data_IF_226776631344
#
_entry.id   IF_226776631344
#
_cell.length_a   1.000
_cell.length_b   1.000
_cell.length_c   1.000
_cell.angle_alpha   90.00
_cell.angle_beta   90.00
_cell.angle_gamma   90.00
#
_symmetry.space_group_name_H-M   'P 1'
#
loop_
_entity.id
_entity.type
_entity.pdbx_description
1 polymer ?
#
# COMPACT_ATOMS: atom_id res chain seq x y z
N UNK A 1 -50.02 -22.97 -34.41
CA UNK A 1 -50.85 -24.09 -33.65
C UNK A 1 -50.02 -24.04 -32.13
N UNK A 2 -49.13 -23.93 -31.68
CA UNK A 2 -48.05 -23.51 -30.34
C UNK A 2 -48.26 -21.97 -30.03
N UNK A 3 -48.20 -21.36 -30.98
CA UNK A 3 -48.57 -19.49 -30.75
C UNK A 3 -49.99 -19.57 -30.29
N UNK A 4 -50.75 -19.96 -30.68
CA UNK A 4 -52.24 -19.72 -30.72
C UNK A 4 -52.87 -20.61 -29.15
N UNK A 5 -51.92 -21.76 -29.17
CA UNK A 5 -52.53 -22.35 -27.62
C UNK A 5 -51.67 -21.11 -26.51
N UNK A 6 -50.67 -21.08 -26.39
CA UNK A 6 -49.83 -20.30 -25.99
C UNK A 6 -50.39 -18.86 -25.73
N UNK A 7 -51.36 -18.45 -26.18
CA UNK A 7 -51.90 -16.96 -26.25
C UNK A 7 -53.34 -17.08 -26.20
N UNK A 8 -53.81 -18.50 -25.80
CA UNK A 8 -55.30 -18.68 -25.26
C UNK A 8 -55.79 -19.97 -24.55
N UNK A 9 -54.61 -20.81 -23.86
CA UNK A 9 -54.84 -21.74 -23.35
C UNK A 9 -54.49 -20.99 -21.26
N UNK A 10 -55.67 -21.32 -20.56
CA UNK A 10 -56.11 -21.21 -19.07
C UNK A 10 -54.71 -21.53 -18.54
N UNK A 11 -54.33 -21.21 -17.58
CA UNK A 11 -53.55 -21.74 -16.36
C UNK A 11 -54.25 -22.72 -16.03
N UNK A 12 -54.88 -23.68 -15.64
CA UNK A 12 -55.27 -25.18 -15.49
C UNK A 12 -54.84 -25.90 -16.88
N UNK A 13 -55.22 -25.57 -18.38
CA UNK A 13 -54.45 -26.24 -19.01
C UNK A 13 -53.30 -26.36 -18.89
N UNK A 14 -52.27 -25.19 -18.85
CA UNK A 14 -50.76 -24.85 -18.75
C UNK A 14 -50.12 -25.89 -17.55
N UNK A 15 -51.02 -25.97 -16.57
CA UNK A 15 -50.59 -27.19 -15.49
C UNK A 15 -50.71 -28.57 -15.96
N UNK A 16 -52.18 -28.94 -16.43
CA UNK A 16 -51.82 -29.87 -17.28
C UNK A 16 -50.83 -30.96 -18.15
N UNK A 17 -50.53 -29.48 -18.92
CA UNK A 17 -49.05 -29.97 -19.69
C UNK A 17 -47.60 -29.80 -18.90
N UNK A 18 -47.83 -29.96 -17.36
CA UNK A 18 -46.78 -29.87 -16.48
C UNK A 18 -45.92 -28.75 -16.68
N UNK A 19 -45.83 -27.45 -17.27
CA UNK A 19 -45.27 -26.14 -17.10
C UNK A 19 -45.29 -25.65 -15.21
N UNK A 20 -43.97 -25.41 -14.91
CA UNK A 20 -44.24 -24.78 -13.53
C UNK A 20 -44.62 -23.75 -13.88
N UNK A 21 -45.03 -23.18 -12.50
CA UNK A 21 -45.91 -22.06 -12.21
C UNK A 21 -45.58 -21.22 -12.62
N UNK A 22 -43.95 -20.43 -12.99
CA UNK A 22 -43.05 -19.47 -12.81
C UNK A 22 -43.51 -19.34 -14.31
N UNK A 23 -43.09 -20.20 -15.13
CA UNK A 23 -43.36 -20.47 -16.92
C UNK A 23 -44.81 -20.27 -17.26
N UNK A 24 -46.01 -20.26 -16.34
CA UNK A 24 -47.46 -20.34 -16.66
C UNK A 24 -47.71 -19.10 -15.93
N UNK A 25 -47.28 -18.61 -15.02
CA UNK A 25 -47.18 -16.92 -14.79
C UNK A 25 -46.97 -16.06 -15.61
N UNK A 26 -45.40 -16.44 -16.33
CA UNK A 26 -44.86 -15.74 -17.55
C UNK A 26 -45.54 -15.46 -18.61
N UNK A 27 -46.26 -16.69 -19.11
CA UNK A 27 -47.23 -16.66 -20.51
C UNK A 27 -48.53 -16.01 -20.46
N UNK A 28 -48.39 -15.45 -19.03
CA UNK A 28 -50.46 -15.72 -19.31
C UNK A 28 -49.76 -14.02 -18.94
N UNK A 29 -48.76 -13.26 -18.15
CA UNK A 29 -48.64 -12.04 -18.19
C UNK A 29 -48.01 -11.20 -19.59
N UNK A 30 -47.16 -12.47 -20.63
CA UNK A 30 -46.44 -11.23 -21.49
C UNK A 30 -47.62 -12.02 -22.88
N UNK A 31 -48.27 -12.63 -23.17
CA UNK A 31 -49.38 -12.71 -23.99
C UNK A 31 -49.98 -10.95 -24.43
N UNK A 32 -50.44 -11.35 -25.84
CA UNK A 32 -50.07 -12.24 -26.89
C UNK A 32 -48.90 -11.75 -27.62
N UNK A 33 -48.14 -13.35 -27.86
CA UNK A 33 -47.19 -13.81 -28.46
C UNK A 33 -47.72 -13.47 -30.42
N UNK A 34 -46.71 -12.59 -31.02
CA UNK A 34 -46.70 -12.45 -32.29
C UNK A 34 -46.07 -13.24 -33.16
N UNK A 35 -45.03 -14.11 -32.80
CA UNK A 35 -44.51 -15.64 -33.44
C UNK A 35 -43.77 -16.32 -31.99
N UNK A 36 -43.37 -17.75 -32.77
CA UNK A 36 -43.04 -18.42 -32.21
C UNK A 36 -41.66 -17.83 -31.36
N UNK A 37 -40.38 -17.15 -32.01
CA UNK A 37 -39.34 -16.46 -31.73
C UNK A 37 -39.24 -15.42 -30.87
N UNK A 38 -40.35 -14.56 -30.44
CA UNK A 38 -40.72 -14.10 -29.66
C UNK A 38 -40.71 -14.14 -28.18
N UNK A 39 -41.94 -15.68 -28.34
CA UNK A 39 -42.04 -16.44 -26.83
C UNK A 39 -40.31 -16.94 -26.50
N UNK A 40 -39.23 -17.55 -27.20
CA UNK A 40 -38.10 -18.10 -27.40
C UNK A 40 -37.07 -16.95 -27.17
N UNK A 41 -37.41 -15.60 -27.36
CA UNK A 41 -36.60 -15.11 -27.26
C UNK A 41 -36.00 -14.27 -25.60
N UNK A 42 -36.90 -15.04 -25.26
CA UNK A 42 -36.49 -14.38 -23.40
C UNK A 42 -35.45 -15.31 -22.75
N UNK A 43 -34.72 -14.57 -22.18
CA UNK A 43 -33.62 -14.72 -21.55
C UNK A 43 -34.19 -15.24 -20.28
N UNK A 44 -34.12 -16.17 -19.30
CA UNK A 44 -34.58 -16.25 -17.87
C UNK A 44 -33.40 -15.49 -17.41
N UNK A 45 -33.36 -14.33 -16.97
CA UNK A 45 -32.80 -13.65 -15.82
C UNK A 45 -32.77 -13.91 -15.02
N UNK A 46 -32.19 -15.13 -14.33
CA UNK A 46 -31.57 -16.28 -13.11
C UNK A 46 -31.01 -14.97 -12.42
N UNK A 47 -31.51 -14.56 -10.79
CA UNK A 47 -30.38 -13.98 -9.54
C UNK A 47 -30.13 -15.21 -9.03
N UNK A 48 -28.87 -15.31 -8.64
CA UNK A 48 -28.18 -16.63 -7.76
C UNK A 48 -28.83 -15.14 -6.04
N UNK A 49 -29.07 -15.88 -5.31
CA UNK A 49 -29.12 -15.35 -4.17
C UNK A 49 -28.31 -16.32 -2.96
N UNK A 50 -27.27 -15.72 -2.27
CA UNK A 50 -26.77 -16.63 -1.12
C UNK A 50 -25.98 -15.68 -0.50
N UNK A 51 -25.57 -15.29 0.80
CA UNK A 51 -24.55 -14.72 1.52
C UNK A 51 -23.04 -14.69 1.07
N UNK A 52 -22.68 -16.20 0.34
CA UNK A 52 -21.83 -15.90 -0.24
C UNK A 52 -21.13 -15.33 -1.48
N UNK A 53 -22.54 -14.88 -2.30
CA UNK A 53 -22.45 -14.51 -3.33
C UNK A 53 -22.25 -13.06 -2.84
N UNK A 54 -23.40 -12.39 -2.08
CA UNK A 54 -23.19 -11.30 -1.62
C UNK A 54 -22.39 -10.62 -0.97
N UNK A 55 -21.22 -11.79 -0.41
CA UNK A 55 -19.50 -11.03 0.16
C UNK A 55 -18.89 -10.98 -0.68
N UNK A 56 -18.68 -12.16 -1.71
CA UNK A 56 -18.10 -11.82 -2.88
C UNK A 56 -18.31 -10.44 -4.14
N UNK A 57 -19.48 -10.42 -4.10
CA UNK A 57 -20.17 -9.36 -4.94
C UNK A 57 -19.58 -7.79 -3.95
N UNK A 58 -19.95 -7.97 -2.50
CA UNK A 58 -19.26 -6.73 -1.70
C UNK A 58 -17.46 -6.79 -1.84
N UNK A 59 -17.30 -7.45 -1.64
CA UNK A 59 -15.36 -8.02 -1.88
C UNK A 59 -15.06 -7.08 -2.91
N UNK A 60 -15.81 -7.62 -4.66
CA UNK A 60 -15.38 -7.00 -5.51
C UNK A 60 -15.82 -5.41 -5.72
N UNK A 61 -16.58 -5.09 -5.20
CA UNK A 61 -17.02 -3.41 -5.30
C UNK A 61 -15.72 -3.00 -4.91
N UNK A 62 -15.72 -3.31 -3.41
CA UNK A 62 -15.03 -2.60 -2.25
C UNK A 62 -13.06 -2.25 -2.80
N UNK A 63 -13.13 -3.54 -3.61
CA UNK A 63 -11.28 -3.51 -4.18
C UNK A 63 -11.51 -2.58 -5.37
N UNK A 64 -12.14 -2.32 -6.21
CA UNK A 64 -12.64 -1.65 -7.55
C UNK A 64 -12.59 -0.57 -7.00
N UNK A 65 -13.94 0.17 -6.58
CA UNK A 65 -14.05 1.50 -5.72
C UNK A 65 -13.17 1.92 -4.96
N UNK A 66 -12.34 0.97 -3.95
CA UNK A 66 -11.50 1.69 -2.73
C UNK A 66 -10.24 2.09 -3.74
N UNK A 67 -10.01 1.28 -5.13
CA UNK A 67 -8.86 1.76 -5.32
C UNK A 67 -9.05 3.16 -6.49
N UNK A 68 -10.19 3.10 -6.90
CA UNK A 68 -10.77 4.34 -7.53
C UNK A 68 -10.59 5.37 -6.51
N UNK A 69 -11.54 5.98 -5.27
CA UNK A 69 -11.26 6.31 -4.37
C UNK A 69 -9.92 6.79 -3.44
N UNK A 70 -9.47 5.65 -3.49
CA UNK A 70 -7.39 6.39 -3.39
C UNK A 70 -6.74 7.13 -4.64
N UNK A 71 -7.19 6.68 -5.86
CA UNK A 71 -6.46 7.43 -6.78
C UNK A 71 -6.67 8.57 -6.92
N UNK A 72 -8.44 8.75 -7.09
CA UNK A 72 -8.91 10.05 -7.38
C UNK A 72 -8.77 10.87 -5.96
N UNK A 73 -8.78 10.30 -5.28
CA UNK A 73 -8.28 11.61 -3.69
C UNK A 73 -6.88 11.87 -3.86
N UNK A 74 -5.80 11.41 -4.81
CA UNK A 74 -4.34 11.38 -4.48
C UNK A 74 -4.92 12.17 -5.56
N UNK A 75 -4.86 11.99 -6.70
CA UNK A 75 -5.16 13.29 -7.51
C UNK A 75 -5.30 14.78 -7.54
N UNK A 76 -6.55 14.48 -6.97
CA UNK A 76 -7.52 15.94 -6.45
C UNK A 76 -6.39 16.54 -5.57
N UNK A 77 -5.65 15.99 -4.42
CA UNK A 77 -4.86 16.34 -3.51
C UNK A 77 -3.69 17.42 -4.19
N UNK A 78 -3.29 16.40 -5.26
CA UNK A 78 -1.75 16.71 -6.20
C UNK A 78 -2.38 18.06 -6.93
N UNK A 79 -3.17 18.23 -7.50
CA UNK A 79 -3.96 19.39 -8.45
C UNK A 79 -4.15 20.35 -7.10
N UNK A 80 -4.86 20.33 -6.43
CA UNK A 80 -5.01 21.64 -5.11
C UNK A 80 -3.81 21.81 -5.09
N UNK A 81 -2.80 20.88 -4.33
CA UNK A 81 -1.60 21.48 -3.64
C UNK A 81 -0.90 22.03 -4.55
N UNK A 82 -0.71 21.96 -6.38
CA UNK A 82 -0.07 23.27 -7.60
C UNK A 82 -0.73 23.80 -7.37
N UNK A 83 -2.05 23.98 -7.24
CA UNK A 83 -2.62 25.24 -7.49
C UNK A 83 -2.66 26.08 -6.11
N UNK A 84 -2.52 25.80 -5.15
CA UNK A 84 -2.27 25.91 -3.45
C UNK A 84 -0.86 27.05 -3.48
N UNK A 85 0.19 26.29 -3.57
CA UNK A 85 1.80 26.71 -3.69
C UNK A 85 1.75 27.52 -5.15
N UNK A 86 1.25 27.45 -6.24
CA UNK A 86 1.75 28.08 -8.01
C UNK A 86 2.80 27.04 -8.21
N UNK A 87 3.58 26.19 -7.53
CA UNK A 87 4.46 25.79 -7.72
C UNK A 87 5.00 23.83 -7.69
N UNK A 88 5.49 23.33 -8.22
CA UNK A 88 5.27 21.93 -8.53
C UNK A 88 6.32 21.38 -7.56
N UNK A 89 7.47 22.05 -7.16
CA UNK A 89 8.83 21.80 -6.20
C UNK A 89 7.93 22.11 -4.64
N UNK A 90 7.45 23.09 -4.39
CA UNK A 90 6.51 22.96 -3.14
C UNK A 90 5.55 21.97 -2.51
N UNK A 91 5.22 21.63 -4.59
CA UNK A 91 3.93 20.43 -3.79
C UNK A 91 4.11 19.09 -3.46
N UNK A 92 5.59 18.61 -4.17
CA UNK A 92 6.17 17.42 -4.42
C UNK A 92 6.97 17.26 -2.51
N UNK A 93 7.11 18.53 -1.77
CA UNK A 93 7.73 18.71 -0.55
C UNK A 93 6.73 18.30 0.20
N UNK A 94 5.61 18.83 0.10
CA UNK A 94 4.23 18.74 0.96
C UNK A 94 3.77 17.55 0.78
N UNK A 95 4.22 16.64 -0.18
CA UNK A 95 3.36 15.09 -0.43
C UNK A 95 4.59 14.29 0.71
N UNK A 96 5.71 14.42 0.88
CA UNK A 96 6.49 13.40 1.34
C UNK A 96 5.76 12.82 2.42
N UNK A 97 4.98 13.79 3.38
CA UNK A 97 4.30 13.20 4.80
C UNK A 97 3.66 11.87 4.37
N UNK A 98 2.73 12.21 3.13
CA UNK A 98 1.72 11.39 2.81
C UNK A 98 2.20 10.31 1.97
N UNK A 99 3.12 10.65 0.99
CA UNK A 99 3.17 9.34 0.61
C UNK A 99 4.01 8.06 1.39
N UNK A 100 5.30 8.56 1.96
CA UNK A 100 6.02 7.67 2.63
C UNK A 100 5.13 6.99 3.96
N UNK A 101 4.38 8.60 4.61
CA UNK A 101 3.75 7.85 5.25
C UNK A 101 2.65 6.66 5.25
N UNK A 102 2.19 6.76 4.04
CA UNK A 102 1.06 5.19 3.50
C UNK A 102 2.38 4.14 3.59
N UNK A 103 3.30 4.34 2.48
CA UNK A 103 4.13 2.86 2.75
C UNK A 103 4.52 2.57 3.96
N UNK A 104 4.85 3.36 4.79
CA UNK A 104 5.09 3.00 6.24
C UNK A 104 3.67 2.72 7.00
N UNK A 105 3.03 2.90 6.40
CA UNK A 105 1.81 2.30 7.17
C UNK A 105 1.38 0.75 6.27
N UNK A 106 1.56 0.60 5.20
CA UNK A 106 1.36 -0.56 4.75
C UNK A 106 2.61 -1.45 5.37
N UNK A 107 3.70 -1.00 4.85
CA UNK A 107 5.18 -1.41 6.20
C UNK A 107 4.79 -2.24 7.28
N UNK A 108 4.40 -1.51 8.06
CA UNK A 108 3.90 -1.87 9.73
C UNK A 108 2.53 -2.68 9.45
N UNK A 109 1.58 -2.17 8.62
CA UNK A 109 0.75 -3.50 8.39
C UNK A 109 1.34 -5.13 8.33
N UNK A 110 1.86 -4.91 6.89
CA UNK A 110 2.74 -6.30 6.46
C UNK A 110 3.31 -6.79 7.60
N UNK A 111 4.06 -6.03 8.66
CA UNK A 111 5.30 -6.22 9.84
C UNK A 111 4.44 -7.25 10.96
N UNK A 112 3.37 -6.08 11.42
CA UNK A 112 2.68 -7.34 12.19
C UNK A 112 1.12 -8.01 11.85
N UNK A 113 1.24 -8.72 10.48
CA UNK A 113 0.39 -9.33 10.05
C UNK A 113 -1.02 -8.80 9.84
N UNK A 114 -1.20 -7.34 10.01
CA UNK A 114 -2.75 -7.01 9.85
C UNK A 114 -3.09 -7.46 8.48
N UNK A 115 -4.21 -7.83 8.37
CA UNK A 115 -5.17 -8.22 6.91
C UNK A 115 -5.99 -7.25 6.34
N UNK A 116 -5.46 -6.81 5.31
CA UNK A 116 -6.24 -5.69 4.83
C UNK A 116 -7.82 -6.17 4.31
N UNK A 117 -8.98 -5.55 4.96
CA UNK A 117 -10.56 -6.02 4.87
C UNK A 117 -11.17 -4.75 3.76
N UNK A 118 -12.49 -5.16 3.72
CA UNK A 118 -13.40 -4.16 3.34
C UNK A 118 -13.53 -2.84 4.06
N UNK A 119 -13.61 -2.87 4.81
CA UNK A 119 -13.71 -1.68 6.19
C UNK A 119 -12.31 -1.08 6.32
N UNK A 120 -10.90 -1.41 6.77
CA UNK A 120 -10.03 -0.83 6.70
C UNK A 120 -9.35 -0.15 5.27
N UNK A 121 -9.79 -0.37 3.95
CA UNK A 121 -9.27 -0.52 2.93
C UNK A 121 -9.89 1.50 2.30
N UNK A 122 -11.23 1.48 3.59
CA UNK A 122 -11.36 3.04 3.73
C UNK A 122 -11.14 4.29 4.46
N UNK A 123 -10.16 4.03 4.80
CA UNK A 123 -9.09 4.29 6.14
C UNK A 123 -7.67 5.47 4.96
N UNK A 124 -7.45 4.58 3.89
CA UNK A 124 -6.70 5.15 3.41
C UNK A 124 -6.37 6.83 2.73
N UNK A 125 -8.06 6.85 2.09
CA UNK A 125 -8.58 8.03 1.53
C UNK A 125 -8.34 9.07 2.41
N UNK A 126 -8.56 8.69 3.63
CA UNK A 126 -8.82 9.22 5.45
C UNK A 126 -7.39 9.89 5.58
N UNK A 127 -6.43 8.94 5.42
CA UNK A 127 -4.66 8.96 5.83
C UNK A 127 -4.60 9.92 4.97
N UNK A 128 -4.56 9.99 3.30
CA UNK A 128 -4.15 10.96 2.64
C UNK A 128 -4.54 12.35 2.62
N UNK A 129 -6.10 12.31 3.02
CA UNK A 129 -6.59 13.75 3.58
C UNK A 129 -5.51 14.28 4.87
N UNK A 130 -5.55 13.79 5.99
CA UNK A 130 -4.60 14.00 7.26
C UNK A 130 -3.41 14.37 6.90
N UNK A 131 -2.34 13.66 5.65
CA UNK A 131 -1.33 13.54 5.63
C UNK A 131 -0.75 14.23 5.37
N UNK A 132 -1.02 14.90 4.43
CA UNK A 132 -0.91 16.20 3.58
C UNK A 132 -0.53 17.58 4.42
N UNK A 133 -1.79 17.83 5.70
CA UNK A 133 -1.76 19.23 6.13
C UNK A 133 -0.20 19.26 6.57
N UNK A 134 0.67 18.19 7.08
CA UNK A 134 1.43 18.33 8.01
C UNK A 134 2.63 18.76 7.21
N UNK A 135 2.77 18.39 5.66
CA UNK A 135 3.79 18.97 5.00
C UNK A 135 3.08 19.99 4.46
N UNK A 136 2.21 20.55 4.54
CA UNK A 136 1.64 21.77 4.06
C UNK A 136 2.28 22.93 5.34
N UNK A 137 1.94 22.34 6.55
CA UNK A 137 2.18 23.33 7.83
C UNK A 137 3.89 23.62 7.65
N UNK A 138 4.60 22.89 7.76
CA UNK A 138 6.35 22.87 7.91
C UNK A 138 6.59 23.89 6.35
N UNK A 139 6.38 23.24 5.46
CA UNK A 139 6.59 23.71 4.25
C UNK A 139 6.42 25.37 4.41
N UNK A 140 5.32 26.03 4.68
CA UNK A 140 4.43 27.24 4.39
C UNK A 140 5.35 28.17 5.36
N UNK A 141 5.43 27.50 6.59
CA UNK A 141 6.38 28.07 7.90
C UNK A 141 7.92 28.71 7.61
N UNK A 142 8.74 27.59 6.81
CA UNK A 142 9.54 27.68 5.96
C UNK A 142 9.86 28.46 5.22
N UNK A 143 8.96 28.85 4.50
CA UNK A 143 8.75 30.20 3.16
C UNK A 143 8.69 31.53 3.86
N UNK A 144 8.26 31.40 5.06
CA UNK A 144 7.97 32.77 5.60
C UNK A 144 9.71 33.01 5.93
N UNK A 145 9.81 32.26 7.14
CA UNK A 145 11.49 32.60 8.02
C UNK A 145 12.78 32.40 7.15
N UNK A 146 12.44 31.21 6.12
CA UNK A 146 14.08 30.57 5.53
C UNK A 146 14.74 30.30 6.20
N UNK A 147 14.40 29.63 7.48
CA UNK A 147 15.04 28.90 8.72
C UNK A 147 14.36 27.61 9.06
N UNK A 148 14.51 26.40 8.65
CA UNK A 148 14.05 24.62 9.07
C UNK A 148 13.72 24.87 9.91
N UNK A 149 14.97 25.35 11.37
CA UNK A 149 14.87 25.38 12.88
C UNK A 149 13.76 26.32 13.47
N UNK A 150 13.75 27.27 12.94
CA UNK A 150 12.82 28.62 13.51
C UNK A 150 11.60 27.77 12.87
N UNK A 151 11.15 27.44 11.81
CA UNK A 151 9.63 26.86 11.46
C UNK A 151 9.30 25.78 12.43
N UNK A 152 10.08 24.68 12.58
CA UNK A 152 10.00 23.47 13.46
C UNK A 152 9.84 23.99 14.84
N UNK A 153 10.38 24.93 15.46
CA UNK A 153 10.01 24.87 16.41
C UNK A 153 8.81 25.79 16.99
N UNK A 154 8.17 26.38 16.39
CA UNK A 154 6.79 27.45 16.14
C UNK A 154 5.89 26.31 15.69
N UNK A 155 6.00 25.58 14.42
CA UNK A 155 4.80 24.91 14.23
C UNK A 155 4.87 23.44 14.53
N UNK A 156 5.76 22.69 14.92
CA UNK A 156 6.15 21.66 15.63
C UNK A 156 4.99 21.11 16.44
N UNK A 157 5.32 21.87 17.37
CA UNK A 157 4.47 21.43 18.69
C UNK A 157 2.70 21.56 18.29
N UNK A 158 2.68 22.44 17.52
CA UNK A 158 1.29 22.36 17.56
C UNK A 158 0.57 21.09 16.50
N UNK A 159 1.75 21.16 15.36
CA UNK A 159 1.39 19.07 14.62
C UNK A 159 1.08 18.25 15.43
N UNK A 160 1.92 18.17 16.93
CA UNK A 160 2.36 16.91 17.25
C UNK A 160 1.17 17.19 18.38
N UNK A 161 0.32 18.27 18.95
CA UNK A 161 -0.67 18.10 19.49
C UNK A 161 -2.30 17.63 18.43
N UNK A 162 -1.84 18.77 17.85
CA UNK A 162 -3.28 18.31 16.48
C UNK A 162 -3.08 16.70 16.30
N UNK A 163 -2.13 16.54 15.68
CA UNK A 163 -1.85 14.72 15.67
C UNK A 163 -2.48 13.77 16.58
N UNK A 164 -1.75 14.36 18.01
CA UNK A 164 -2.25 13.12 19.42
C UNK A 164 -3.66 13.09 19.72
N UNK A 165 -4.45 14.22 19.48
CA UNK A 165 -5.75 15.02 19.22
C UNK A 165 -6.82 13.52 18.63
N UNK A 166 -5.94 13.75 17.17
CA UNK A 166 -6.59 12.83 15.86
C UNK A 166 -6.66 11.57 16.08
N UNK A 167 -5.27 11.07 16.95
CA UNK A 167 -4.70 9.61 17.04
C UNK A 167 -5.81 9.27 18.24
N UNK A 168 -5.71 10.19 19.67
CA UNK A 168 -6.87 9.78 20.51
C UNK A 168 -8.47 9.25 19.92
N UNK A 169 -9.01 10.13 19.11
CA UNK A 169 -9.99 10.03 18.43
C UNK A 169 -10.14 8.54 17.85
N UNK A 170 -9.29 8.06 16.58
CA UNK A 170 -9.04 7.27 16.23
C UNK A 170 -8.99 5.94 16.50
N UNK A 171 -7.78 5.90 18.07
CA UNK A 171 -7.56 4.92 18.54
C UNK A 171 -8.48 4.89 20.04
N UNK A 172 -9.97 5.61 19.85
CA UNK A 172 -11.15 5.57 20.66
C UNK A 172 -11.83 4.29 19.71
N UNK A 173 -11.76 3.68 18.62
CA UNK A 173 -12.54 2.95 18.32
C UNK A 173 -11.76 1.19 18.24
N UNK A 174 -10.44 1.50 19.02
CA UNK A 174 -9.76 0.00 19.40
C UNK A 174 -11.24 -0.68 20.97
N UNK A 175 -11.65 0.39 21.50
CA UNK A 175 -12.55 -0.33 22.45
C UNK A 175 -13.86 -1.00 22.02
N UNK A 176 -14.27 -0.65 20.58
CA UNK A 176 -15.34 -1.03 19.79
C UNK A 176 -15.20 -2.96 19.84
N UNK A 177 -16.64 -3.03 20.54
CA UNK A 177 -16.87 -5.09 20.05
C UNK A 177 -16.87 -5.43 18.50
N UNK A 178 -17.21 -4.48 17.77
CA UNK A 178 -17.41 -4.77 16.06
C UNK A 178 -16.06 -4.98 15.47
N UNK A 179 -15.23 -6.30 15.56
CA UNK A 179 -13.50 -6.21 14.77
C UNK A 179 -13.80 -6.10 13.45
N UNK A 180 -14.63 -5.19 12.42
CA UNK A 180 -14.46 -4.25 11.37
C UNK A 180 -13.79 -2.83 11.84
N UNK A 181 -14.94 -2.05 13.25
CA UNK A 181 -14.22 -0.94 13.52
C UNK A 181 -12.71 -0.65 14.50
N UNK A 182 -12.54 -1.83 14.97
CA UNK A 182 -11.58 -2.02 15.35
C UNK A 182 -10.66 -1.69 14.41
N UNK A 183 -10.46 -2.70 13.30
CA UNK A 183 -9.25 -2.84 12.68
C UNK A 183 -9.36 -1.87 11.82
N UNK A 184 -10.40 -0.27 11.42
CA UNK A 184 -10.66 0.77 11.08
C UNK A 184 -9.65 1.45 12.06
N UNK A 185 -9.62 1.69 13.52
CA UNK A 185 -9.23 2.49 14.18
C UNK A 185 -7.66 2.03 14.30
N UNK A 186 -6.93 0.92 14.27
CA UNK A 186 -6.09 0.57 14.21
C UNK A 186 -5.08 1.18 13.12
N UNK A 187 -5.67 0.52 11.83
CA UNK A 187 -5.06 1.39 10.77
C UNK A 187 -5.12 2.62 10.60
N UNK A 188 -5.62 3.54 11.25
CA UNK A 188 -5.82 5.41 10.84
C UNK A 188 -4.82 5.39 11.92
N UNK A 189 -4.74 5.12 13.36
CA UNK A 189 -3.64 5.04 14.10
C UNK A 189 -2.13 5.46 13.78
N UNK A 190 -1.88 3.86 12.84
CA UNK A 190 -0.48 3.28 12.63
C UNK A 190 -0.40 4.83 11.28
N UNK A 191 -1.73 4.82 10.48
CA UNK A 191 -1.06 5.86 9.05
C UNK A 191 -0.89 7.43 9.88
N UNK A 192 -2.06 7.86 10.89
CA UNK A 192 -1.56 9.17 10.67
C UNK A 192 -0.15 9.36 11.82
N UNK A 193 -0.12 7.88 12.94
CA UNK A 193 0.90 8.19 13.46
C UNK A 193 2.41 8.14 12.82
N UNK A 194 2.48 7.40 11.49
CA UNK A 194 3.52 7.18 11.06
C UNK A 194 3.92 8.52 10.26
N UNK A 195 2.45 9.01 9.45
CA UNK A 195 2.95 10.35 8.93
C UNK A 195 3.31 11.72 9.29
N UNK A 196 2.71 11.69 10.97
CA UNK A 196 3.29 12.88 11.88
C UNK A 196 5.11 12.40 11.79
N UNK A 197 5.64 11.24 11.97
CA UNK A 197 6.76 11.04 12.39
C UNK A 197 7.54 11.39 10.84
N UNK A 198 7.29 11.30 10.05
CA UNK A 198 7.81 11.14 8.63
C UNK A 198 8.09 13.01 8.11
N UNK A 199 6.48 13.44 9.04
CA UNK A 199 6.60 15.38 8.83
C UNK A 199 7.69 15.33 9.61
N UNK A 200 7.56 15.54 10.75
CA UNK A 200 8.99 16.16 11.78
C UNK A 200 10.37 15.53 11.62
N UNK A 201 10.75 14.39 10.95
CA UNK A 201 12.16 14.30 10.76
C UNK A 201 12.47 14.38 9.38
N UNK A 202 11.82 13.57 7.82
CA UNK A 202 12.24 14.02 7.00
C UNK A 202 12.14 15.48 6.01
N UNK A 203 10.98 15.65 6.04
CA UNK A 203 10.16 17.23 5.64
C UNK A 203 11.24 18.19 5.98
N UNK A 204 11.89 18.47 7.48
CA UNK A 204 12.89 19.61 7.72
C UNK A 204 14.27 18.77 7.03
N UNK A 205 14.49 17.93 6.60
CA UNK A 205 16.03 17.26 6.48
C UNK A 205 16.15 17.64 4.94
N UNK A 206 14.29 17.12 4.25
CA UNK A 206 14.72 17.57 2.45
C UNK A 206 14.68 19.10 2.10
N UNK A 207 13.81 19.78 3.37
CA UNK A 207 14.21 21.08 3.11
C UNK A 207 15.46 21.90 2.95
N UNK A 208 16.05 21.65 4.47
CA UNK A 208 17.40 22.05 4.13
C UNK A 208 18.25 21.80 3.21
N UNK A 209 18.26 20.33 2.68
CA UNK A 209 18.95 19.82 1.02
C UNK A 209 18.64 21.01 0.39
N UNK A 210 17.19 20.95 0.29
CA UNK A 210 16.85 21.65 -1.00
C UNK A 210 17.15 23.31 -1.58
N UNK A 211 17.13 23.96 0.17
CA UNK A 211 17.58 25.62 0.34
C UNK A 211 18.92 25.58 -0.12
N UNK A 212 19.97 24.99 0.81
CA UNK A 212 20.88 24.50 0.56
C UNK A 212 21.84 24.64 -0.78
N UNK A 213 21.19 23.33 -2.34
CA UNK A 213 21.33 23.67 -3.40
C UNK A 213 21.22 24.95 -3.92
N UNK A 214 20.19 25.64 -3.68
CA UNK A 214 19.88 26.86 -4.10
C UNK A 214 20.46 28.13 -4.04
N UNK A 215 20.75 27.72 -2.53
CA UNK A 215 21.75 29.11 -2.12
C UNK A 215 23.17 28.55 -2.94
N UNK A 216 23.96 27.85 -2.60
CA UNK A 216 25.36 27.12 -3.25
C UNK A 216 25.37 27.46 -5.08
N UNK A 217 24.10 27.30 -5.50
CA UNK A 217 23.88 28.05 -7.38
C UNK A 217 23.79 29.44 -7.04
N UNK A 218 22.84 30.33 -6.34
CA UNK A 218 23.02 31.54 -6.68
C UNK A 218 24.13 32.17 -5.80
N UNK A 219 25.31 31.50 -4.93
CA UNK A 219 26.66 31.84 -5.15
C UNK A 219 27.73 31.98 -6.16
N UNK A 220 27.23 30.85 -6.83
CA UNK A 220 27.95 30.27 -8.35
C UNK A 220 27.58 31.19 -9.29
N UNK A 221 26.26 31.81 -8.91
CA UNK A 221 26.11 32.84 -10.38
C UNK A 221 26.34 34.05 -10.30
N UNK A 222 27.08 34.81 -9.00
CA UNK A 222 27.57 35.80 -8.97
C UNK A 222 28.67 36.11 -10.15
N UNK A 223 28.23 37.02 -10.84
CA UNK A 223 29.99 37.11 -11.83
C UNK A 223 31.29 37.55 -10.77
N UNK A 224 32.25 36.33 -11.20
CA UNK A 224 33.32 36.69 -10.79
C UNK A 224 33.49 38.00 -12.08
N UNK A 225 33.64 39.21 -10.97
CA UNK A 225 33.73 40.29 -12.12
C UNK A 225 34.31 41.49 -10.69
N UNK A 226 35.61 42.06 -10.54
CA UNK A 226 35.60 43.41 -10.19
C UNK A 226 36.38 43.31 -8.28
N UNK A 227 37.65 42.63 -8.56
CA UNK A 227 38.03 43.15 -7.23
C UNK A 227 37.86 45.06 -6.84
N UNK A 228 37.63 44.86 -5.63
CA UNK A 228 37.59 46.11 -4.65
C UNK A 228 38.73 46.66 -4.69
N UNK A 229 40.22 46.57 -5.77
CA UNK A 229 41.05 47.07 -5.25
C UNK A 229 41.77 48.62 -6.15
N UNK A 230 40.98 48.72 -6.78
CA UNK A 230 41.08 50.32 -8.20
C UNK A 230 40.40 51.78 -7.05
N UNK A 231 39.63 51.37 -6.17
CA UNK A 231 38.92 52.78 -5.46
C UNK A 231 39.73 53.60 -5.01
N UNK A 232 41.08 53.68 -4.85
CA UNK A 232 42.43 54.43 -4.74
C UNK A 232 43.42 54.78 -5.66
N UNK A 233 42.67 55.19 -6.84
CA UNK A 233 43.61 55.75 -7.89
C UNK A 233 42.46 56.40 -8.96
N UNK A 234 42.84 57.87 -9.25
CA UNK A 234 42.01 58.95 -10.12
C UNK A 234 40.61 59.28 -9.74
N UNK A 235 40.73 60.88 -9.65
CA UNK A 235 41.40 61.20 -10.39
C UNK A 235 40.20 62.10 -11.47
N UNK A 236 39.68 63.02 -11.05
CA UNK A 236 38.64 63.80 -11.42
C UNK A 236 38.23 63.38 -13.21
N UNK A 237 37.20 63.21 -13.35
CA UNK A 237 36.82 63.08 -14.47
C UNK A 237 34.88 63.26 -14.39
N UNK A 238 34.79 64.62 -14.97
CA UNK A 238 33.03 65.54 -15.03
C UNK A 238 32.71 65.03 -16.12
N UNK A 239 31.19 63.87 -16.32
CA UNK A 239 30.82 64.12 -17.07
C UNK A 239 29.22 64.53 -16.05
N UNK A 240 28.95 65.66 -16.97
CA UNK A 240 27.48 65.94 -17.04
C UNK A 240 26.87 65.47 -17.86
N UNK A 241 25.84 64.87 -17.34
CA UNK A 241 25.04 64.64 -18.46
C UNK A 241 23.55 65.46 -17.89
N UNK A 242 22.70 66.19 -18.02
CA UNK A 242 21.22 66.33 -17.51
C UNK A 242 20.28 65.46 -17.80
N UNK A 243 19.51 65.68 -17.10
CA UNK A 243 17.89 65.23 -17.30
C UNK A 243 17.22 66.28 -15.99
N UNK A 244 16.89 67.60 -16.14
CA UNK A 244 15.69 67.81 -15.22
C UNK A 244 14.25 67.20 -14.91
N UNK A 245 13.91 66.73 -14.47
CA UNK A 245 12.25 67.05 -14.14
C UNK A 245 12.17 66.76 -12.76
N UNK A 246 11.59 67.37 -11.85
CA UNK A 246 10.91 67.05 -10.30
C UNK A 246 11.49 67.83 -9.32
N UNK A 247 11.66 69.16 -9.36
CA UNK A 247 11.36 70.11 -8.51
C UNK A 247 10.11 70.09 -8.15
N UNK A 248 9.82 70.64 -6.90
CA UNK A 248 8.88 70.36 -5.79
C UNK A 248 8.30 69.04 -5.45
N UNK A 249 8.51 69.02 -4.12
CA UNK A 249 8.08 68.82 -2.81
C UNK A 249 8.91 68.12 -2.12
N UNK A 250 10.03 68.65 -1.21
CA UNK A 250 10.77 68.21 -0.22
C UNK A 250 11.61 69.52 0.39
N UNK A 251 10.08 70.21 0.77
CA UNK A 251 10.61 71.46 1.88
C UNK A 251 9.28 71.17 3.32
N UNK A 252 9.32 70.16 3.62
CA UNK A 252 8.54 70.32 4.49
C UNK A 252 8.24 68.96 5.80
N UNK A 253 9.30 68.06 5.35
CA UNK A 253 9.81 67.02 6.64
C UNK A 253 10.76 67.06 7.21
N UNK A 254 11.73 67.88 6.98
CA UNK A 254 13.22 68.07 7.67
C UNK A 254 13.30 68.69 9.38
N UNK A 255 11.41 69.40 9.60
CA UNK A 255 11.90 70.18 10.61
C UNK A 255 11.00 69.51 11.97
N UNK A 256 10.92 68.05 11.89
CA UNK A 256 9.63 67.34 12.74
C UNK A 256 11.15 66.33 13.20
N UNK A 257 12.47 65.77 12.76
CA UNK A 257 13.61 65.19 13.32
C UNK A 257 14.67 65.83 14.29
N UNK A 258 14.14 67.22 14.76
CA UNK A 258 15.15 67.87 15.63
C UNK A 258 14.51 68.09 16.73
N UNK A 259 13.27 67.15 17.40
CA UNK A 259 13.19 66.76 18.77
C UNK A 259 12.87 65.98 19.87
N UNK A 260 13.78 64.90 19.49
CA UNK A 260 14.13 63.92 20.88
C UNK A 260 15.61 63.92 21.44
N UNK A 261 15.73 63.52 22.30
CA UNK A 261 17.15 63.93 23.25
C UNK A 261 18.04 62.96 22.89
N UNK A 262 19.67 63.19 23.80
CA UNK A 262 20.38 62.41 23.33
C UNK A 262 20.39 61.01 24.48
N UNK A 263 20.67 60.26 24.06
CA UNK A 263 21.38 58.46 25.02
C UNK A 263 22.10 58.46 24.76
N UNK A 264 23.23 58.85 25.85
CA UNK A 264 24.21 58.07 25.99
C UNK A 264 25.12 57.07 25.21
N UNK A 265 26.52 57.54 25.05
CA UNK A 265 27.55 56.29 24.95
C UNK A 265 27.23 55.35 25.86
N UNK A 266 27.13 53.90 25.59
CA UNK A 266 27.92 52.83 26.51
C UNK A 266 28.69 51.84 25.28
N UNK A 267 29.80 51.97 25.72
CA UNK A 267 30.62 50.98 25.50
C UNK A 267 30.82 50.24 24.71
N UNK A 268 31.11 50.27 23.63
CA UNK A 268 31.89 49.74 22.25
C UNK A 268 32.61 48.31 23.40
N UNK A 269 31.99 47.01 23.26
CA UNK A 269 32.88 45.66 23.38
C UNK A 269 32.63 45.43 22.29
N UNK A 270 33.95 45.01 21.93
CA UNK A 270 34.66 44.20 21.16
C UNK A 270 33.68 42.72 20.88
N UNK A 271 33.22 42.38 19.99
CA UNK A 271 32.74 41.20 19.56
C UNK A 271 34.41 39.93 19.32
N UNK A 272 33.69 39.46 20.25
CA UNK A 272 34.69 38.32 20.02
C UNK A 272 34.05 37.42 18.82
N UNK A 273 35.25 36.99 17.99
CA UNK A 273 35.37 36.43 16.78
C UNK A 273 34.44 34.66 16.66
N UNK A 274 33.47 34.71 16.82
CA UNK A 274 32.48 33.70 16.83
C UNK A 274 33.09 32.79 15.85
N UNK A 275 34.25 32.11 16.62
CA UNK A 275 34.37 30.72 15.60
C UNK A 275 33.00 30.05 14.96
N UNK A 276 33.17 29.70 13.22
CA UNK A 276 32.54 29.37 12.79
C UNK A 276 31.59 28.07 13.45
N UNK A 277 30.27 28.28 14.23
CA UNK A 277 29.56 27.03 14.52
C UNK A 277 28.51 26.45 13.83
N UNK A 278 28.67 26.54 12.19
CA UNK A 278 28.40 25.54 11.16
C UNK A 278 28.96 24.24 11.12
N UNK A 279 30.34 24.47 11.34
CA UNK A 279 30.98 22.58 10.95
C UNK A 279 30.32 21.87 11.70
N UNK A 280 30.44 22.27 13.44
CA UNK A 280 30.02 20.94 14.55
C UNK A 280 28.51 21.01 13.99
N UNK A 281 27.73 21.59 13.38
CA UNK A 281 26.01 21.46 13.90
C UNK A 281 25.93 20.75 12.98
N UNK A 282 26.80 20.20 11.36
CA UNK A 282 26.28 19.86 10.41
C UNK A 282 26.14 18.51 10.82
N UNK A 283 27.40 17.98 11.34
CA UNK A 283 27.27 16.31 11.95
C UNK A 283 26.21 15.70 12.42
N UNK A 284 25.41 16.32 13.28
CA UNK A 284 24.42 15.84 14.15
C UNK A 284 23.37 15.25 13.36
N UNK A 285 23.33 16.17 12.04
CA UNK A 285 21.84 16.24 11.06
C UNK A 285 22.20 15.20 9.94
N UNK A 286 23.54 14.94 9.17
CA UNK A 286 23.92 14.30 8.61
C UNK A 286 23.68 12.36 9.54
N UNK A 287 23.87 12.44 10.64
CA UNK A 287 23.94 11.42 11.75
C UNK A 287 22.03 11.48 11.44
N UNK A 288 21.23 12.04 11.70
CA UNK A 288 20.20 11.95 11.54
C UNK A 288 19.17 11.24 10.58
N UNK A 289 20.15 12.10 9.53
CA UNK A 289 19.34 11.56 8.28
C UNK A 289 20.04 10.31 8.24
N UNK A 290 21.25 9.66 8.01
CA UNK A 290 21.77 8.35 8.08
C UNK A 290 20.96 7.37 8.98
N UNK A 291 20.61 8.02 10.10
CA UNK A 291 19.49 6.81 10.89
C UNK A 291 18.47 6.80 10.34
N UNK A 292 17.65 7.99 10.21
CA UNK A 292 16.35 7.58 9.87
C UNK A 292 15.99 6.92 8.03
N UNK A 293 17.35 7.10 7.26
CA UNK A 293 17.33 6.40 6.17
C UNK A 293 17.24 5.04 6.37
N UNK A 294 18.25 4.82 7.55
CA UNK A 294 19.20 3.30 8.05
C UNK A 294 17.28 2.92 8.22
N UNK A 295 16.61 3.40 9.28
CA UNK A 295 15.40 2.96 9.97
C UNK A 295 14.38 2.68 9.04
N UNK A 296 14.36 3.60 8.07
CA UNK A 296 13.26 3.33 6.97
C UNK A 296 13.60 1.96 5.74
N UNK A 297 14.71 2.10 5.96
CA UNK A 297 15.47 1.34 4.99
C UNK A 297 15.48 0.15 5.67
N UNK A 298 15.56 -0.16 7.17
CA UNK A 298 15.89 -1.87 7.62
C UNK A 298 14.01 -1.94 7.73
N UNK A 299 13.25 -0.79 8.10
CA UNK A 299 11.86 -1.21 7.94
C UNK A 299 11.09 -1.96 6.49
N UNK A 300 12.12 -1.42 5.74
CA UNK A 300 11.35 -2.12 4.49
C UNK A 300 12.28 -3.65 4.48
N UNK A 301 13.73 -3.72 4.73
CA UNK A 301 14.38 -5.31 4.71
C UNK A 301 13.16 -6.05 5.47
N UNK A 302 12.32 -5.84 6.89
CA UNK A 302 12.29 -6.63 7.47
C UNK A 302 10.07 -7.39 6.83
N UNK A 303 10.16 -6.99 5.40
CA UNK A 303 8.93 -7.09 4.85
C UNK A 303 9.23 -9.00 4.29
N UNK A 304 8.59 -9.49 4.53
CA UNK A 304 7.70 -10.80 4.19
C UNK A 304 8.68 -12.33 4.45
N UNK A 305 8.18 -13.23 4.48
CA UNK A 305 8.67 -14.53 4.02
C UNK A 305 8.92 -14.59 2.94
N UNK A 306 10.78 -14.55 2.92
CA UNK A 306 11.57 -14.29 1.43
C UNK A 306 11.60 -16.22 0.92
N UNK A 307 10.54 -15.99 -0.27
CA UNK A 307 11.26 -17.28 -1.00
C UNK A 307 12.35 -17.04 -1.37
N UNK A 308 13.56 -18.28 -0.48
CA UNK A 308 15.07 -17.86 -0.59
C UNK A 308 15.75 -18.16 -1.71
N UNK A 309 15.03 -18.67 -2.74
CA UNK A 309 15.29 -19.20 -4.21
C UNK A 309 14.50 -19.55 -4.97
N UNK A 310 14.53 -19.15 -6.74
CA UNK A 310 13.32 -19.59 -7.55
C UNK A 310 14.34 -20.06 -8.65
N UNK A 311 14.60 -21.51 -8.79
CA UNK A 311 15.19 -22.00 -10.39
C UNK A 311 14.32 -22.87 -11.29
N UNK A 312 14.40 -21.88 -12.18
CA UNK A 312 14.05 -21.85 -13.24
C UNK A 312 14.47 -22.74 -14.54
N UNK A 313 13.43 -23.69 -15.42
CA UNK A 313 13.95 -24.46 -16.24
C UNK A 313 14.26 -23.65 -17.57
N UNK A 314 14.85 -23.76 -18.43
CA UNK A 314 15.36 -23.39 -20.03
C UNK A 314 13.96 -23.01 -20.72
N UNK A 315 13.06 -23.85 -20.70
CA UNK A 315 11.83 -23.74 -21.62
C UNK A 315 10.29 -23.63 -20.58
N UNK A 316 10.82 -23.09 -19.54
CA UNK A 316 9.55 -23.36 -18.63
C UNK A 316 8.65 -22.52 -18.79
N UNK A 317 8.06 -21.46 -18.96
CA UNK A 317 6.93 -20.70 -19.56
C UNK A 317 5.93 -20.87 -20.76
N UNK A 318 6.72 -21.76 -21.80
CA UNK A 318 6.06 -22.26 -22.63
C UNK A 318 5.37 -23.57 -22.97
N UNK A 319 6.23 -24.22 -21.99
CA UNK A 319 5.55 -25.63 -21.37
C UNK A 319 4.63 -25.01 -20.08
N UNK A 320 4.82 -24.22 -19.43
CA UNK A 320 3.62 -23.70 -18.31
C UNK A 320 1.99 -22.81 -18.81
N UNK A 321 2.33 -22.67 -19.90
CA UNK A 321 0.98 -22.14 -20.87
C UNK A 321 -0.09 -22.94 -21.36
N UNK A 322 1.07 -24.07 -21.55
CA UNK A 322 0.74 -25.77 -22.61
C UNK A 322 -0.20 -26.58 -21.84
N UNK A 323 0.24 -26.72 -20.16
CA UNK A 323 -0.44 -27.90 -19.10
C UNK A 323 -1.40 -27.18 -18.88
N UNK A 324 -2.84 -28.22 -18.78
CA UNK A 324 -3.96 -28.08 -18.46
C UNK A 324 -4.22 -29.27 -17.68
N UNK A 325 -2.81 -30.15 -16.96
CA UNK A 325 -3.69 -31.05 -15.97
C UNK A 325 -2.28 -31.05 -15.02
N UNK A 326 -2.78 -30.96 -14.07
CA UNK A 326 -1.39 -31.26 -12.87
C UNK A 326 -1.98 -31.60 -11.69
N UNK A 327 -1.04 -32.48 -11.01
CA UNK A 327 -1.49 -33.14 -9.99
C UNK A 327 -0.33 -32.39 -9.07
N UNK A 328 -1.14 -32.90 -7.37
CA UNK A 328 0.21 -32.52 -6.15
C UNK A 328 0.03 -34.01 -5.59
N UNK A 329 2.11 -33.84 -5.09
CA UNK A 329 2.15 -35.34 -5.02
C UNK A 329 3.13 -34.59 -3.35
N UNK A 330 2.85 -35.12 -2.47
CA UNK A 330 3.67 -34.99 -1.02
C UNK A 330 4.61 -36.23 -0.79
N UNK A 331 5.53 -36.38 -1.06
CA UNK A 331 6.63 -37.46 -1.43
C UNK A 331 6.87 -38.25 0.22
N UNK A 332 6.79 -39.55 0.17
CA UNK A 332 7.09 -39.66 1.40
C UNK A 332 7.89 -39.83 2.13
N UNK A 333 9.45 -39.38 1.64
CA UNK A 333 10.21 -38.69 2.19
C UNK A 333 10.28 -37.56 3.42
N UNK A 334 8.74 -36.64 2.97
CA UNK A 334 8.42 -35.38 3.86
C UNK A 334 8.78 -36.36 5.36
N UNK A 335 9.35 -35.56 6.10
CA UNK A 335 9.32 -35.41 7.48
C UNK A 335 8.24 -35.09 8.60
N UNK A 336 7.32 -35.50 7.90
CA UNK A 336 6.05 -34.96 8.97
C UNK A 336 4.94 -36.43 8.65
N UNK A 337 4.06 -36.42 9.55
CA UNK A 337 2.85 -37.52 9.84
C UNK A 337 2.15 -37.57 8.39
N UNK A 338 1.57 -38.89 8.33
CA UNK A 338 0.61 -38.75 7.13
C UNK A 338 -0.84 -37.59 7.71
N UNK A 339 -1.23 -37.35 8.58
CA UNK A 339 -2.56 -36.69 8.43
C UNK A 339 -1.90 -34.96 7.69
N UNK A 340 -0.36 -34.32 8.45
CA UNK A 340 0.04 -33.26 7.51
C UNK A 340 0.25 -33.74 6.02
N UNK A 341 0.73 -34.58 5.88
CA UNK A 341 1.23 -34.87 4.47
C UNK A 341 -0.55 -34.75 3.39
N UNK A 342 -1.48 -35.39 4.20
CA UNK A 342 -2.80 -34.88 3.40
C UNK A 342 -3.28 -33.65 3.34
N UNK A 343 -3.26 -33.09 4.87
CA UNK A 343 -3.24 -31.67 4.78
C UNK A 343 -2.87 -30.85 3.95
N UNK A 344 -2.10 -30.71 3.73
CA UNK A 344 -0.71 -30.04 2.74
C UNK A 344 -1.31 -30.20 1.19
N UNK A 345 -1.19 -31.81 0.71
CA UNK A 345 -1.71 -31.93 -0.41
C UNK A 345 -3.37 -30.99 -0.75
N UNK A 346 -3.97 -30.84 0.12
CA UNK A 346 -5.48 -30.60 -0.05
C UNK A 346 -5.24 -29.29 0.05
N UNK A 347 -4.43 -28.47 0.77
CA UNK A 347 -4.25 -27.14 0.64
C UNK A 347 -3.91 -26.53 -0.63
N UNK A 348 -2.74 -27.28 -1.39
CA UNK A 348 -2.28 -26.97 -2.13
C UNK A 348 -3.16 -27.02 -4.09
N UNK A 349 -3.98 -28.37 -3.45
CA UNK A 349 -4.75 -28.49 -4.64
C UNK A 349 -6.04 -27.49 -4.42
N UNK A 350 -6.39 -27.16 -3.59
CA UNK A 350 -7.66 -26.08 -3.68
C UNK A 350 -7.14 -24.41 -4.04
N UNK A 351 -5.57 -24.03 -3.71
CA UNK A 351 -5.33 -23.10 -4.06
C UNK A 351 -4.76 -22.97 -5.68
N UNK A 352 -4.11 -24.06 -6.41
CA UNK A 352 -3.56 -24.59 -7.15
C UNK A 352 -5.28 -24.42 -8.52
N UNK A 353 -6.31 -24.67 -8.02
CA UNK A 353 -7.23 -24.78 -8.34
C UNK A 353 -8.49 -23.29 -8.53
N UNK A 354 -7.87 -22.87 -8.14
CA UNK A 354 -8.44 -21.68 -8.19
C UNK A 354 -7.87 -20.41 -9.25
N UNK A 355 -6.76 -20.89 -9.48
CA UNK A 355 -5.77 -20.39 -10.93
C UNK A 355 -6.60 -21.20 -11.91
N UNK A 356 -7.09 -20.20 -12.99
CA UNK A 356 -7.93 -20.36 -13.92
C UNK A 356 -7.47 -21.21 -15.34
N UNK A 357 -5.57 -21.44 -14.93
CA UNK A 357 -4.97 -21.38 -15.88
C UNK A 357 -4.79 -23.41 -15.99
N UNK A 358 -5.04 -23.86 -14.97
CA UNK A 358 -5.14 -25.38 -14.80
C UNK A 358 -6.31 -26.24 -14.12
N UNK A 359 -6.47 -27.70 -14.60
CA UNK A 359 -7.16 -28.65 -14.05
C UNK A 359 -6.53 -29.22 -13.30
N UNK A 360 -7.00 -29.30 -12.14
CA UNK A 360 -6.30 -30.09 -10.80
C UNK A 360 -7.14 -31.58 -10.57
N UNK A 361 -6.90 -32.57 -10.52
CA UNK A 361 -7.18 -33.72 -10.52
C UNK A 361 -6.93 -34.32 -8.91
N UNK A 362 -8.03 -34.72 -8.06
CA UNK A 362 -7.55 -35.18 -6.52
C UNK A 362 -6.61 -36.57 -7.19
N UNK A 363 -5.46 -36.66 -6.67
CA UNK A 363 -4.41 -37.94 -6.94
C UNK A 363 -5.47 -38.96 -6.14
N UNK A 364 -5.64 -40.06 -6.86
CA UNK A 364 -6.30 -41.17 -5.85
C UNK A 364 -4.83 -42.50 -6.37
N UNK A 365 -4.16 -42.91 -5.10
CA UNK A 365 -3.61 -44.21 -5.35
C UNK A 365 -2.34 -44.45 -5.86
N UNK A 366 -1.20 -43.97 -5.73
CA UNK A 366 -0.35 -44.31 -5.85
C UNK A 366 1.07 -43.73 -5.51
N UNK A 367 1.94 -44.44 -5.31
CA UNK A 367 3.35 -43.50 -5.71
C UNK A 367 3.89 -42.71 -7.02
N UNK A 368 4.09 -41.01 -6.33
CA UNK A 368 4.06 -40.33 -7.50
C UNK A 368 5.06 -40.60 -8.61
N UNK A 369 5.10 -41.21 -9.49
CA UNK A 369 5.92 -41.76 -10.43
C UNK A 369 5.00 -41.39 -12.00
N UNK A 370 5.52 -40.38 -12.78
CA UNK A 370 5.00 -40.37 -13.74
C UNK A 370 4.67 -41.65 -14.71
N UNK A 371 3.04 -41.86 -15.38
CA UNK A 371 2.72 -42.98 -16.34
C UNK A 371 2.19 -43.80 -15.01
N UNK A 372 2.08 -43.86 -14.04
CA UNK A 372 0.62 -44.90 -13.33
C UNK A 372 -0.33 -44.28 -13.30
N UNK A 373 -1.46 -45.38 -13.86
CA UNK A 373 -2.52 -45.17 -13.88
C UNK A 373 -3.58 -44.07 -14.55
N UNK A 374 -3.00 -43.00 -14.76
CA UNK A 374 -3.65 -41.35 -15.92
C UNK A 374 -3.30 -41.07 -16.97
N UNK A 375 -3.07 -41.56 -18.09
CA UNK A 375 -2.43 -41.55 -19.09
C UNK A 375 -3.06 -40.07 -19.90
N UNK A 376 -3.64 -39.06 -18.89
CA UNK A 376 -3.93 -37.83 -19.50
C UNK A 376 -3.44 -36.47 -18.14
N UNK A 377 -1.95 -37.32 -17.09
CA UNK A 377 -1.59 -35.95 -16.63
C UNK A 377 -0.13 -35.47 -16.91
N UNK A 378 -0.29 -34.15 -16.85
CA UNK A 378 0.86 -33.58 -17.70
C UNK A 378 2.30 -33.14 -16.79
N UNK A 379 2.00 -33.17 -15.79
CA UNK A 379 2.58 -32.65 -14.97
C UNK A 379 2.39 -32.84 -13.33
N UNK A 380 3.28 -33.28 -12.30
CA UNK A 380 3.25 -33.21 -11.34
C UNK A 380 3.65 -31.90 -10.11
N UNK A 381 3.10 -31.26 -9.20
CA UNK A 381 3.58 -30.92 -8.44
C UNK A 381 3.74 -31.11 -7.13
N UNK A 382 4.86 -31.67 -6.84
CA UNK A 382 5.79 -32.35 -6.16
C UNK A 382 6.11 -31.19 -4.58
N UNK A 383 5.36 -31.64 -3.30
CA UNK A 383 5.88 -30.47 -2.45
C UNK A 383 6.49 -31.84 -0.95
N UNK A 384 7.53 -31.24 -0.83
CA UNK A 384 8.58 -31.93 0.13
C UNK A 384 8.31 -30.48 1.45
N UNK A 385 8.69 -31.49 2.45
CA UNK A 385 7.77 -30.37 3.80
C UNK A 385 8.37 -31.08 4.76
N UNK A 386 9.77 -29.89 5.84
CA UNK A 386 10.04 -30.26 6.85
C UNK A 386 9.63 -29.53 7.92
N UNK A 387 9.30 -29.90 9.12
CA UNK A 387 8.77 -29.24 10.09
C UNK A 387 9.70 -29.73 11.53
N UNK A 388 9.81 -28.42 12.24
CA UNK A 388 10.46 -28.78 13.25
C UNK A 388 9.81 -27.91 14.57
N UNK A 389 9.45 -28.73 15.21
CA UNK A 389 8.50 -28.31 16.31
C UNK A 389 9.39 -27.77 17.52
N UNK A 390 9.20 -26.48 18.16
CA UNK A 390 9.61 -25.66 19.50
C UNK A 390 8.72 -25.68 20.31
N UNK A 391 9.21 -25.55 21.64
CA UNK A 391 7.98 -25.19 22.75
C UNK A 391 6.73 -24.18 22.85
N UNK A 392 7.52 -23.17 21.90
CA UNK A 392 6.91 -22.05 21.16
C UNK A 392 6.54 -21.73 19.70
N UNK A 393 7.30 -22.35 18.83
CA UNK A 393 7.31 -21.94 17.72
C UNK A 393 7.48 -23.11 16.62
N UNK A 394 6.83 -23.33 15.68
CA UNK A 394 6.53 -24.28 14.64
C UNK A 394 7.46 -23.39 13.03
N UNK A 395 8.86 -24.12 13.24
CA UNK A 395 9.40 -23.95 11.73
C UNK A 395 9.10 -24.66 10.43
N UNK A 396 8.98 -24.30 9.44
CA UNK A 396 8.23 -25.00 8.58
C UNK A 396 9.30 -24.46 7.14
N UNK A 397 9.85 -25.68 6.43
CA UNK A 397 10.60 -25.31 5.46
C UNK A 397 9.62 -26.57 4.26
N UNK A 398 9.14 -25.49 2.92
CA UNK A 398 8.65 -26.22 1.76
C UNK A 398 9.48 -26.19 0.74
N UNK A 399 8.98 -27.08 -0.38
CA UNK A 399 10.32 -27.49 -1.35
C UNK A 399 9.32 -27.67 -2.56
N UNK A 400 8.41 -26.88 -3.23
CA UNK A 400 7.99 -26.77 -4.45
C UNK A 400 8.71 -27.02 -5.56
N UNK A 401 8.25 -28.17 -6.79
CA UNK A 401 8.80 -28.42 -7.49
C UNK A 401 7.62 -29.03 -8.53
N UNK A 402 7.60 -28.87 -9.53
CA UNK A 402 6.93 -28.85 -11.42
C UNK A 402 7.55 -29.76 -12.09
N UNK A 403 7.25 -30.74 -12.02
CA UNK A 403 7.98 -32.24 -12.96
C UNK A 403 7.07 -32.49 -14.12
N UNK A 404 8.20 -31.99 -15.40
CA UNK A 404 7.26 -32.51 -16.79
C UNK A 404 7.24 -33.57 -16.79
N UNK A 405 6.17 -34.57 -16.88
CA UNK A 405 5.95 -36.04 -16.91
C UNK A 405 6.62 -36.95 -17.87
N UNK A 406 6.46 -36.11 -19.12
CA UNK A 406 7.22 -36.05 -20.55
C UNK A 406 8.52 -36.49 -20.54
N UNK A 407 9.66 -36.05 -19.13
CA UNK A 407 10.98 -36.31 -19.52
C UNK A 407 11.17 -36.24 -18.09
N UNK A 408 10.58 -36.33 -16.84
CA UNK A 408 10.99 -35.85 -15.57
C UNK A 408 12.03 -34.20 -15.79
N UNK A 409 12.09 -33.51 -16.45
CA UNK A 409 12.55 -32.33 -16.16
C UNK A 409 11.86 -31.37 -15.37
N UNK A 410 12.77 -31.10 -14.27
CA UNK A 410 12.01 -29.54 -12.95
C UNK A 410 12.19 -28.34 -13.86
N UNK A 411 10.94 -28.10 -14.24
CA UNK A 411 10.52 -26.87 -14.64
C UNK A 411 10.51 -26.08 -13.35
N UNK A 412 10.31 -26.28 -12.64
CA UNK A 412 10.26 -25.15 -11.54
C UNK A 412 10.69 -25.35 -10.31
N UNK A 413 11.34 -24.81 -9.55
CA UNK A 413 11.52 -25.14 -7.83
C UNK A 413 11.99 -23.65 -6.94
N UNK A 414 11.25 -24.27 -5.96
CA UNK A 414 11.44 -22.69 -4.82
C UNK A 414 11.14 -23.63 -4.02
N UNK A 415 11.93 -22.74 -2.75
CA UNK A 415 11.80 -22.79 -1.10
C UNK A 415 11.55 -22.23 -0.38
N UNK A 416 10.71 -22.53 0.20
CA UNK A 416 9.89 -21.49 1.13
C UNK A 416 10.57 -21.83 2.95
N UNK A 417 10.57 -20.98 3.44
CA UNK A 417 10.92 -21.06 4.72
C UNK A 417 10.58 -20.13 5.82
N UNK A 418 9.73 -20.33 6.99
CA UNK A 418 9.03 -19.48 7.64
C UNK A 418 8.89 -19.93 9.55
N UNK A 419 8.73 -19.56 10.01
CA UNK A 419 8.71 -19.57 11.68
C UNK A 419 7.44 -18.97 12.05
N UNK A 420 6.71 -19.64 12.65
CA UNK A 420 4.56 -19.45 13.15
C UNK A 420 5.30 -19.38 14.64
N UNK A 421 4.23 -18.68 15.29
CA UNK A 421 3.98 -18.95 16.71
C UNK A 421 2.45 -19.73 16.72
N UNK A 422 2.63 -21.05 17.83
CA UNK A 422 1.91 -21.39 17.86
C UNK A 422 0.40 -20.81 18.40
N UNK A 423 0.19 -19.83 19.00
CA UNK A 423 -1.02 -18.93 19.91
C UNK A 423 -1.31 -18.05 18.82
N UNK A 424 -0.50 -17.96 17.57
CA UNK A 424 -1.61 -17.43 16.79
C UNK A 424 -2.63 -17.74 16.31
N UNK A 425 -4.06 -17.73 17.11
CA UNK A 425 -5.27 -17.77 16.33
C UNK A 425 -5.68 -17.08 14.83
N UNK A 426 -4.92 -16.99 13.35
CA UNK A 426 -5.15 -16.72 12.29
C UNK A 426 -6.07 -17.34 11.81
N UNK A 427 -7.16 -16.76 10.86
CA UNK A 427 -8.12 -17.44 10.03
C UNK A 427 -8.62 -18.76 11.30
N UNK A 428 -9.95 -18.60 12.16
CA UNK A 428 -10.51 -19.53 12.72
C UNK A 428 -11.32 -20.70 11.82
N UNK A 429 -11.66 -19.78 10.72
CA UNK A 429 -12.75 -20.58 9.92
C UNK A 429 -11.63 -21.57 9.29
N UNK A 430 -10.71 -21.14 8.51
CA UNK A 430 -9.55 -22.69 8.04
C UNK A 430 -9.75 -23.62 9.17
N UNK A 431 -9.33 -23.16 10.11
CA UNK A 431 -8.77 -24.08 11.12
C UNK A 431 -10.20 -25.37 11.39
N UNK A 432 -11.43 -24.54 11.23
CA UNK A 432 -12.51 -25.23 11.95
C UNK A 432 -12.86 -26.17 10.45
N UNK A 433 -12.91 -25.86 9.27
CA UNK A 433 -12.91 -26.67 8.49
C UNK A 433 -12.13 -27.90 8.08
N UNK A 434 -10.99 -26.98 8.19
CA UNK A 434 -9.66 -29.01 7.91
C UNK A 434 -9.90 -29.69 9.28
N UNK A 435 -9.65 -29.20 10.56
CA UNK A 435 -9.88 -29.71 11.83
C UNK A 435 -11.01 -30.67 11.57
N UNK A 436 -12.57 -29.99 11.05
CA UNK A 436 -13.42 -31.13 11.15
C UNK A 436 -13.38 -32.50 9.56
N UNK A 437 -12.24 -32.12 9.32
CA UNK A 437 -12.12 -32.91 7.93
C UNK A 437 -10.70 -34.32 8.51
N UNK A 438 -9.74 -33.85 9.70
CA UNK A 438 -8.73 -34.26 9.21
C UNK A 438 -8.27 -34.86 10.98
N UNK A 439 -9.40 -34.04 12.04
CA UNK A 439 -8.99 -34.02 13.57
C UNK A 439 -8.23 -33.12 14.17
N UNK A 440 -8.61 -33.01 15.70
CA UNK A 440 -8.51 -31.80 16.53
C UNK A 440 -6.75 -31.57 16.60
N UNK A 441 -6.02 -32.71 16.33
CA UNK A 441 -4.38 -32.71 16.15
C UNK A 441 -3.75 -31.63 15.54
N UNK A 442 -4.23 -31.43 14.15
CA UNK A 442 -4.19 -30.47 12.95
C UNK A 442 -4.01 -29.11 13.10
N UNK A 443 -5.27 -28.91 14.25
CA UNK A 443 -6.03 -27.59 14.07
C UNK A 443 -4.85 -26.20 14.24
N UNK A 444 -3.46 -26.45 14.78
CA UNK A 444 -3.09 -25.87 15.59
C UNK A 444 -1.91 -25.73 14.26
N UNK A 445 -1.93 -26.58 13.42
CA UNK A 445 -1.34 -26.58 12.74
C UNK A 445 -1.74 -25.90 10.87
N UNK A 446 -2.94 -26.10 10.77
CA UNK A 446 -3.84 -25.62 9.78
C UNK A 446 -3.55 -23.80 9.02
N UNK A 447 -2.94 -23.27 9.69
CA UNK A 447 -2.16 -21.72 9.45
C UNK A 447 -0.96 -21.98 9.14
N UNK A 448 0.13 -22.63 10.12
CA UNK A 448 1.20 -22.67 9.30
C UNK A 448 1.26 -22.79 7.75
N UNK A 449 0.83 -24.21 7.81
CA UNK A 449 0.37 -24.82 6.71
C UNK A 449 -0.11 -24.10 5.26
N UNK A 450 -0.70 -23.25 5.95
CA UNK A 450 -1.91 -22.58 4.56
C UNK A 450 -0.81 -21.25 4.31
N UNK A 451 0.04 -20.63 4.99
CA UNK A 451 0.52 -19.29 4.54
C UNK A 451 2.09 -19.78 3.73
N UNK A 452 2.55 -20.49 4.51
CA UNK A 452 3.48 -21.19 3.81
C UNK A 452 3.34 -21.38 2.06
N UNK A 453 2.43 -22.25 2.02
CA UNK A 453 2.09 -22.98 0.45
C UNK A 453 1.13 -21.49 0.01
N UNK A 454 0.86 -20.61 0.29
CA UNK A 454 0.28 -19.30 -0.67
C UNK A 454 1.39 -18.63 -1.29
N UNK A 455 2.63 -18.85 -0.55
CA UNK A 455 3.74 -18.21 -1.34
C UNK A 455 4.47 -19.01 -2.50
N UNK A 456 4.19 -20.32 -2.70
CA UNK A 456 4.20 -20.99 -4.25
C UNK A 456 3.41 -20.50 -4.89
#
# INVERSE_FOLDING_TARGET
MIVNSLNTYSTSQFKNLGLLDATISFILETRPFSSLEQARSHKYISNTAGSLILFANLIKIVQREGVIAFLSTLVLVVIVLILFFRGIVPALISLIPLVLGIFVTLGIMAAFRIQLNFMNVLVFPVIIGYGIQNGIYIYYRFREDHDVIRAMAMVGPAIIASTLTTLVGWSSLLIADQKGLKSIGIVASIGIGSSLIIALTLVPAVLEIVYRSRKEEEKESKPVGFDQAEANSSGNLLFASKTKTAENLKTETIEILKQLPPKRNLLRKKRPSLKNPSKKRNKGYIRILKYSLLFFSIIFITMNCTVKYVKTGPTWEKDLNTFKRIVVSVPSESEVGNPEKQLAAKITENYLSHHKEFIIYPFRSGNGICGSSDKKVQAIFQLKIREKQTSDKVELSAIGKVLKCSKGEVLWEALAENSYSKNTEENQSLINTYTQLYGKEIASKVNPYFFCFKVF
#
